data_IF_475035297029
#
_entry.id   IF_475035297029
#
_cell.length_a   1.000
_cell.length_b   1.000
_cell.length_c   1.000
_cell.angle_alpha   90.00
_cell.angle_beta   90.00
_cell.angle_gamma   90.00
#
_symmetry.space_group_name_H-M   'P 1'
#
loop_
_entity.id
_entity.type
_entity.pdbx_description
1 polymer ?
#
# COMPACT_ATOMS: atom_id res chain seq x y z
N UNK A 1 -8.40 22.97 -9.82
CA UNK A 1 -7.94 21.37 -10.20
C UNK A 1 -6.55 21.59 -10.52
N UNK A 2 -5.39 20.74 -9.25
CA UNK A 2 -4.13 20.23 -10.07
C UNK A 2 -4.53 19.98 -11.50
N UNK A 3 -3.59 20.33 -12.66
CA UNK A 3 -3.40 19.86 -13.75
C UNK A 3 -2.09 18.63 -14.17
N UNK A 4 -1.94 18.19 -13.28
CA UNK A 4 -0.52 17.07 -13.69
C UNK A 4 -1.29 15.68 -13.52
N UNK A 5 -0.61 15.30 -14.01
CA UNK A 5 -0.83 13.52 -13.83
C UNK A 5 -0.97 12.98 -12.72
N UNK A 6 -1.63 11.79 -12.07
CA UNK A 6 -2.26 11.12 -10.94
C UNK A 6 -1.18 9.65 -11.06
N UNK A 7 -0.48 9.64 -10.30
CA UNK A 7 0.38 8.65 -10.15
C UNK A 7 -0.54 7.74 -9.11
N UNK A 8 -0.41 6.46 -9.01
CA UNK A 8 -1.09 5.15 -8.05
C UNK A 8 -0.01 4.70 -6.93
N UNK A 9 0.67 4.60 -6.44
CA UNK A 9 1.35 3.83 -5.62
C UNK A 9 0.71 3.05 -4.71
N UNK A 10 0.85 1.36 -4.25
CA UNK A 10 0.52 0.39 -3.56
C UNK A 10 1.15 0.05 -2.08
N UNK A 11 0.75 0.36 -1.43
CA UNK A 11 1.54 0.35 -0.15
C UNK A 11 2.18 -1.37 0.40
N UNK A 12 1.49 -1.99 -0.03
CA UNK A 12 1.91 -3.83 0.33
C UNK A 12 2.11 -4.97 -1.15
N UNK A 13 3.45 -5.11 -1.69
CA UNK A 13 3.10 -6.23 -2.41
C UNK A 13 2.96 -7.78 -1.53
N UNK A 14 3.89 -7.81 -0.42
CA UNK A 14 4.08 -9.42 -0.02
C UNK A 14 4.25 -8.74 1.62
N UNK A 15 3.57 -9.81 2.53
CA UNK A 15 3.79 -9.82 4.03
C UNK A 15 5.19 -10.18 4.05
N UNK A 16 5.84 -9.48 5.57
CA UNK A 16 7.05 -10.15 6.12
C UNK A 16 7.30 -11.40 6.93
N UNK A 17 7.34 -12.14 6.50
CA UNK A 17 7.51 -13.66 6.78
C UNK A 17 8.70 -13.37 8.12
N UNK A 18 8.01 -13.34 9.19
CA UNK A 18 9.07 -13.41 10.59
C UNK A 18 9.68 -14.76 10.67
N UNK A 19 11.06 -14.45 10.92
CA UNK A 19 12.25 -15.94 10.60
C UNK A 19 11.78 -17.28 11.64
N UNK A 20 10.38 -17.46 12.10
CA UNK A 20 9.73 -18.47 13.01
C UNK A 20 8.64 -18.96 12.25
N UNK A 21 8.40 -18.57 11.33
CA UNK A 21 6.95 -19.23 10.23
C UNK A 21 7.90 -19.82 9.12
N UNK A 22 8.10 -21.08 9.09
CA UNK A 22 8.39 -21.93 7.75
C UNK A 22 8.05 -21.25 6.85
N UNK A 23 8.78 -21.54 5.72
CA UNK A 23 9.44 -21.15 4.28
C UNK A 23 7.66 -21.56 3.35
N UNK A 24 7.04 -21.66 3.97
CA UNK A 24 5.59 -22.57 3.11
C UNK A 24 4.75 -21.22 3.05
N UNK A 25 5.08 -19.86 3.72
CA UNK A 25 3.82 -19.32 3.67
C UNK A 25 4.17 -17.93 2.92
N UNK A 26 5.17 -18.01 2.12
CA UNK A 26 5.38 -17.43 0.84
C UNK A 26 4.27 -17.05 -0.09
N UNK A 27 3.40 -16.08 -0.07
CA UNK A 27 1.69 -15.77 -0.89
C UNK A 27 1.00 -16.33 -0.05
N UNK A 28 1.01 -16.04 0.96
CA UNK A 28 -0.98 -16.25 1.70
C UNK A 28 -1.48 -15.57 1.47
N UNK A 29 -1.01 -14.02 0.59
CA UNK A 29 -2.60 -13.17 0.46
C UNK A 29 -2.16 -12.81 -0.95
N UNK A 30 -2.96 -12.48 -1.42
CA UNK A 30 -3.03 -11.90 -2.96
C UNK A 30 -2.54 -10.26 -2.72
N UNK A 31 -1.02 -9.17 -3.10
CA UNK A 31 -0.91 -8.44 -3.40
C UNK A 31 -2.55 -7.57 -3.13
N UNK A 32 -3.16 -7.57 -4.49
CA UNK A 32 -4.86 -7.08 -4.25
C UNK A 32 -5.72 -7.36 -2.83
N UNK A 33 -5.03 -8.37 -2.01
CA UNK A 33 -5.69 -8.27 -0.85
C UNK A 33 -5.26 -7.52 0.23
N UNK A 34 -4.06 -7.42 -0.04
CA UNK A 34 -3.10 -6.57 0.49
C UNK A 34 -3.23 -5.07 0.75
N UNK A 35 -3.27 -4.65 -0.87
CA UNK A 35 -4.03 -3.02 -0.85
C UNK A 35 -5.08 -2.92 -0.88
N UNK A 36 -6.22 -3.70 -0.40
CA UNK A 36 -7.27 -3.97 0.17
C UNK A 36 -7.66 -3.10 1.31
N UNK A 37 -6.79 -3.88 2.46
CA UNK A 37 -6.68 -3.27 3.49
C UNK A 37 -7.18 -2.54 3.85
N UNK A 38 -8.32 -1.85 4.85
CA UNK A 38 -8.35 -0.61 5.31
C UNK A 38 -8.56 -0.89 6.76
N UNK A 39 -7.39 -0.28 7.16
CA UNK A 39 -6.64 -0.73 8.71
C UNK A 39 -7.58 0.44 9.46
N UNK A 40 -8.31 0.65 9.89
CA UNK A 40 -8.86 2.08 11.41
C UNK A 40 -7.38 2.84 11.50
N UNK A 41 -7.59 4.08 11.04
CA UNK A 41 -6.37 5.28 11.74
C UNK A 41 -4.91 5.02 10.95
N UNK A 42 -4.84 4.12 9.77
CA UNK A 42 -3.65 4.39 9.21
C UNK A 42 -4.14 4.52 7.83
N UNK A 43 -3.79 5.62 6.93
CA UNK A 43 -3.92 5.84 5.12
C UNK A 43 -4.14 4.82 4.74
N UNK A 44 -4.78 4.93 3.82
CA UNK A 44 -5.34 3.85 2.76
C UNK A 44 -4.02 3.32 2.30
N UNK A 45 -4.23 1.51 1.84
CA UNK A 45 -2.71 1.29 1.07
C UNK A 45 -2.89 1.11 -0.41
N UNK A 46 -3.48 2.54 -0.69
CA UNK A 46 -3.55 2.77 -1.89
C UNK A 46 -3.60 4.41 -1.78
N UNK A 47 -2.16 4.67 -2.57
CA UNK A 47 -1.79 6.23 -2.59
C UNK A 47 -1.93 6.96 -3.77
N UNK A 48 -2.88 7.60 -3.98
CA UNK A 48 -3.04 8.52 -5.27
C UNK A 48 -2.42 10.14 -5.45
N UNK A 49 -1.08 9.96 -5.82
CA UNK A 49 -0.68 11.21 -5.90
C UNK A 49 -0.98 12.46 -7.17
N UNK A 50 -0.91 13.37 -7.18
CA UNK A 50 -0.95 14.49 -8.44
C UNK A 50 -0.40 15.84 -8.40
N UNK A 51 0.89 15.68 -9.67
CA UNK A 51 1.30 16.74 -9.47
C UNK A 51 0.96 18.06 -9.45
N UNK A 52 1.59 18.66 -8.67
CA UNK A 52 1.73 20.18 -8.12
C UNK A 52 0.24 20.04 -6.85
N UNK A 53 0.04 18.70 -6.52
CA UNK A 53 -1.15 18.69 -5.14
C UNK A 53 -0.06 18.78 -3.60
N UNK A 54 -0.07 19.32 -3.02
CA UNK A 54 0.52 19.49 -1.82
C UNK A 54 0.16 18.28 -0.99
N UNK A 55 1.03 17.43 -0.28
CA UNK A 55 1.08 16.12 0.84
C UNK A 55 1.46 16.58 2.24
N UNK A 56 0.61 15.81 3.20
CA UNK A 56 0.78 15.74 4.19
C UNK A 56 1.43 14.03 4.93
N UNK A 57 3.06 14.18 5.39
CA UNK A 57 3.56 13.25 5.69
C UNK A 57 3.46 13.34 7.18
N UNK A 58 2.67 11.84 7.72
CA UNK A 58 2.75 11.82 9.20
C UNK A 58 3.57 11.03 9.61
#
# INVERSE_FOLDING_TARGET
MFPGESITYLAADKIQENEAVDSTCDNRYPSEYLNSLELPGLPPFKLKLKVGCPIMLF
#
